data_IF_296580883677
#
_entry.id   IF_296580883677
#
_cell.length_a   1.000
_cell.length_b   1.000
_cell.length_c   1.000
_cell.angle_alpha   90.00
_cell.angle_beta   90.00
_cell.angle_gamma   90.00
#
_symmetry.space_group_name_H-M   'P 1'
#
loop_
_entity.id
_entity.type
_entity.pdbx_description
1 polymer ?
#
# COMPACT_ATOMS: atom_id res chain seq x y z
N UNK A 1 5.77 -7.44 -1.41
CA UNK A 1 4.34 -7.80 -0.43
C UNK A 1 3.75 -6.14 -0.57
N UNK A 2 4.16 -5.49 -0.26
CA UNK A 2 3.16 -3.83 -0.93
C UNK A 2 2.55 -4.36 -1.67
N UNK A 3 2.98 -4.01 -3.03
CA UNK A 3 1.89 -3.94 -3.75
C UNK A 3 1.18 -5.13 -4.59
N UNK A 4 1.47 -5.99 -4.00
CA UNK A 4 0.88 -7.57 -4.30
C UNK A 4 -0.29 -7.32 -3.50
N UNK A 5 -0.28 -6.96 -2.36
CA UNK A 5 -1.50 -7.03 -1.37
C UNK A 5 -2.43 -5.85 -2.05
N UNK A 6 -1.98 -4.84 -2.49
CA UNK A 6 -3.15 -3.68 -3.36
C UNK A 6 -3.33 -4.59 -4.59
N UNK A 7 -2.90 -5.21 -5.07
CA UNK A 7 -3.64 -5.75 -6.32
C UNK A 7 -4.32 -7.13 -5.95
N UNK A 8 -3.95 -7.97 -5.02
CA UNK A 8 -5.05 -8.72 -4.69
C UNK A 8 -6.18 -8.28 -3.83
N UNK A 9 -6.28 -7.12 -3.33
CA UNK A 9 -7.21 -6.22 -2.34
C UNK A 9 -7.80 -5.31 -3.89
N UNK A 10 -7.54 -5.76 -5.23
CA UNK A 10 -8.04 -4.83 -6.55
C UNK A 10 -8.00 -3.27 -5.86
N UNK A 11 -6.96 -2.68 -5.57
CA UNK A 11 -6.92 -1.28 -5.12
C UNK A 11 -5.77 -0.83 -6.65
N UNK A 12 -6.17 0.15 -7.06
CA UNK A 12 -5.36 0.64 -8.57
C UNK A 12 -4.08 1.92 -7.82
N UNK A 13 -2.76 1.46 -8.22
CA UNK A 13 -2.00 2.60 -7.62
C UNK A 13 -2.05 3.46 -9.18
N UNK A 14 -2.25 4.52 -8.54
CA UNK A 14 -1.96 5.51 -9.62
C UNK A 14 -0.13 6.46 -9.59
N UNK A 15 0.14 5.81 -8.95
CA UNK A 15 2.15 6.69 -9.06
C UNK A 15 2.33 5.85 -7.85
N UNK A 16 3.87 5.54 -8.32
CA UNK A 16 5.22 5.25 -7.07
C UNK A 16 6.10 6.50 -6.88
N UNK A 17 6.14 6.49 -5.95
CA UNK A 17 7.62 7.17 -5.76
C UNK A 17 8.63 6.61 -4.86
N UNK A 18 9.99 6.22 -4.72
CA UNK A 18 10.82 5.36 -4.10
C UNK A 18 12.14 6.67 -4.21
N UNK A 19 12.17 7.15 -3.09
CA UNK A 19 13.96 8.00 -2.71
C UNK A 19 14.97 7.02 -2.64
N UNK A 20 16.48 7.63 -2.66
CA UNK A 20 17.41 6.88 -2.49
C UNK A 20 17.63 6.24 -1.01
N UNK A 21 16.73 6.59 0.20
CA UNK A 21 16.60 5.82 1.51
C UNK A 21 16.09 4.85 1.18
N UNK A 22 16.96 3.46 0.87
CA UNK A 22 15.91 2.49 0.79
C UNK A 22 14.85 1.54 1.57
N UNK A 23 14.73 2.37 2.23
CA UNK A 23 13.76 2.19 3.99
C UNK A 23 12.42 2.64 3.73
N UNK A 24 11.84 3.83 2.70
CA UNK A 24 10.48 4.49 2.25
C UNK A 24 10.61 4.40 0.49
N UNK A 25 9.59 3.80 0.76
CA UNK A 25 8.13 3.71 -0.81
C UNK A 25 6.98 4.40 -0.23
N UNK A 26 6.62 5.40 -1.62
CA UNK A 26 5.49 6.19 -1.21
C UNK A 26 4.76 5.61 -2.29
N UNK A 27 3.17 5.90 -2.35
CA UNK A 27 2.31 5.02 -3.60
C UNK A 27 0.85 6.30 -3.03
N UNK A 28 0.69 6.43 -4.71
CA UNK A 28 -0.63 7.40 -4.59
C UNK A 28 -1.90 6.31 -5.14
N UNK A 29 -3.28 6.00 -4.29
CA UNK A 29 -4.38 5.78 -4.94
C UNK A 29 -5.31 6.83 -4.77
N UNK A 30 -6.65 5.68 -5.56
CA UNK A 30 -7.52 6.85 -5.06
C UNK A 30 -8.13 7.37 -3.96
N UNK A 31 -8.42 8.21 -3.63
CA UNK A 31 -8.91 8.91 -1.81
C UNK A 31 -10.28 8.03 -1.46
N UNK A 32 -11.15 7.28 -2.25
CA UNK A 32 -12.44 6.82 -1.77
C UNK A 32 -11.22 4.78 -1.24
N UNK A 33 -10.38 4.43 -1.67
CA UNK A 33 -9.73 3.29 -1.40
C UNK A 33 -8.81 3.56 -0.43
N UNK A 34 -8.69 4.49 0.47
CA UNK A 34 -7.52 4.61 1.27
C UNK A 34 -7.62 3.70 2.26
N UNK A 35 -8.40 3.93 3.05
CA UNK A 35 -8.63 3.45 4.31
C UNK A 35 -8.93 1.41 3.99
N UNK A 36 -9.55 1.16 3.11
CA UNK A 36 -9.17 -0.06 2.29
C UNK A 36 -7.88 -0.93 2.23
N UNK A 37 -7.18 0.32 1.90
CA UNK A 37 -5.98 0.06 1.39
C UNK A 37 -4.65 -0.06 3.03
N UNK A 38 -5.16 0.92 3.86
CA UNK A 38 -4.54 0.66 4.94
C UNK A 38 -4.18 0.04 5.55
N UNK A 39 -5.82 -1.07 5.86
CA UNK A 39 -6.24 -2.13 6.41
C UNK A 39 -5.41 -3.25 6.03
N UNK A 40 -5.83 -3.69 4.52
CA UNK A 40 -4.94 -4.43 3.81
C UNK A 40 -3.57 -4.62 3.92
N UNK A 41 -2.98 -3.28 4.17
CA UNK A 41 -1.39 -3.73 4.18
C UNK A 41 -1.08 -3.78 5.65
N UNK A 42 -1.86 -3.20 6.91
CA UNK A 42 -1.88 -3.71 8.15
C UNK A 42 -2.09 -5.09 8.24
N UNK A 43 -2.57 -5.61 7.82
CA UNK A 43 -3.14 -7.14 7.64
C UNK A 43 -2.46 -8.18 7.39
N UNK A 44 -1.54 -7.81 6.07
CA UNK A 44 -0.63 -8.46 5.21
C UNK A 44 0.97 -7.90 6.01
N UNK A 45 0.72 -7.33 6.66
CA UNK A 45 2.54 -6.92 7.44
C UNK A 45 1.78 -7.70 9.06
N UNK A 46 0.86 -8.23 9.16
CA UNK A 46 0.64 -8.78 10.74
C UNK A 46 1.04 -7.24 12.12
N UNK A 47 0.86 -6.13 11.24
CA UNK A 47 0.90 -4.86 11.98
C UNK A 47 -0.46 -4.82 13.21
N UNK A 48 -1.27 -5.96 13.39
CA UNK A 48 -2.79 -5.99 14.11
C UNK A 48 -2.17 -6.42 15.57
N UNK A 49 -0.95 -6.54 16.19
CA UNK A 49 -0.58 -7.35 17.22
C UNK A 49 0.42 -6.44 18.15
#
# INVERSE_FOLDING_TARGET
RVFSTLGDNRINIIAIAQGSSELNISCAIAGPEATRAVRALHEAFDLSH
#
